data_IF_040837323003
#
_entry.id   IF_040837323003
#
_cell.length_a   1.000
_cell.length_b   1.000
_cell.length_c   1.000
_cell.angle_alpha   90.00
_cell.angle_beta   90.00
_cell.angle_gamma   90.00
#
_symmetry.space_group_name_H-M   'P 1'
#
loop_
_entity.id
_entity.type
_entity.pdbx_description
1 polymer ?
#
# COMPACT_ATOMS: atom_id res chain seq x y z
N UNK A 1 46.98 -28.90 4.62
CA UNK A 1 46.15 -28.19 5.54
C UNK A 1 45.44 -29.84 6.56
N UNK A 2 45.85 -29.34 7.40
CA UNK A 2 45.70 -30.03 8.42
C UNK A 2 43.62 -30.08 8.80
N UNK A 3 43.37 -31.35 8.30
CA UNK A 3 41.70 -31.52 8.98
C UNK A 3 41.50 -31.58 10.33
N UNK A 4 40.75 -30.58 10.75
CA UNK A 4 41.02 -30.75 11.93
C UNK A 4 40.49 -32.21 12.89
N UNK A 5 41.29 -32.88 13.57
CA UNK A 5 41.24 -33.96 14.06
C UNK A 5 39.92 -34.43 14.64
N UNK A 6 39.31 -33.64 15.54
CA UNK A 6 38.00 -33.69 15.85
C UNK A 6 36.74 -33.78 14.98
N UNK A 7 37.20 -33.21 13.67
CA UNK A 7 35.80 -33.16 12.26
C UNK A 7 36.55 -34.37 12.02
N UNK A 8 37.39 -34.88 11.61
CA UNK A 8 37.57 -36.25 10.92
C UNK A 8 37.28 -37.59 11.85
N UNK A 9 37.37 -37.41 13.56
CA UNK A 9 36.82 -38.13 13.76
C UNK A 9 35.19 -37.97 14.42
N UNK A 10 34.35 -37.43 14.41
CA UNK A 10 33.23 -37.33 14.66
C UNK A 10 32.21 -37.57 13.06
N UNK A 11 32.92 -37.11 11.95
CA UNK A 11 32.37 -37.62 10.68
C UNK A 11 32.43 -39.18 10.54
N UNK A 12 33.56 -39.55 11.11
CA UNK A 12 33.96 -41.24 10.90
C UNK A 12 33.21 -41.87 11.85
N UNK A 13 32.65 -41.31 12.86
CA UNK A 13 31.60 -41.84 13.81
C UNK A 13 30.29 -41.71 13.55
N UNK A 14 30.32 -40.78 12.84
CA UNK A 14 28.26 -40.64 11.44
C UNK A 14 28.44 -41.67 10.48
N UNK A 15 29.95 -41.80 10.56
CA UNK A 15 29.27 -42.82 8.73
C UNK A 15 29.53 -44.08 9.56
N UNK A 16 30.68 -44.56 10.38
CA UNK A 16 30.66 -45.74 10.56
C UNK A 16 29.44 -46.66 11.00
N UNK A 17 28.89 -47.46 9.88
CA UNK A 17 28.29 -48.87 10.45
C UNK A 17 28.81 -49.57 11.41
N UNK A 18 28.45 -49.34 12.56
CA UNK A 18 28.63 -50.62 13.64
C UNK A 18 28.11 -52.10 13.39
N UNK A 19 28.79 -53.06 13.74
CA UNK A 19 27.71 -54.53 13.48
C UNK A 19 27.00 -54.46 14.13
N UNK A 20 26.17 -53.11 15.42
CA UNK A 20 25.10 -53.20 15.88
C UNK A 20 23.92 -52.26 14.74
N UNK A 21 23.35 -52.64 13.89
CA UNK A 21 21.87 -52.24 13.27
C UNK A 21 21.15 -50.95 14.10
N UNK A 22 20.96 -51.70 15.16
CA UNK A 22 20.12 -50.78 16.42
C UNK A 22 20.58 -49.59 16.96
N UNK A 23 21.71 -49.31 16.84
CA UNK A 23 22.50 -48.46 17.88
C UNK A 23 22.73 -47.29 16.33
N UNK A 24 22.78 -47.87 14.96
CA UNK A 24 22.64 -46.80 13.73
C UNK A 24 21.81 -46.18 13.50
N UNK A 25 20.60 -47.23 13.98
CA UNK A 25 19.01 -46.82 13.68
C UNK A 25 18.72 -45.84 14.52
N UNK A 26 18.58 -45.80 15.53
CA UNK A 26 18.58 -44.57 16.68
C UNK A 26 19.08 -43.56 16.54
N UNK A 27 20.03 -43.67 16.22
CA UNK A 27 21.36 -42.81 15.53
C UNK A 27 20.40 -41.69 14.65
N UNK A 28 20.15 -42.58 13.59
CA UNK A 28 19.60 -41.53 12.17
C UNK A 28 18.47 -40.80 13.04
N UNK A 29 17.23 -41.64 13.21
CA UNK A 29 16.26 -41.46 13.86
C UNK A 29 16.28 -39.83 14.32
N UNK A 30 16.94 -39.85 15.37
CA UNK A 30 16.96 -38.46 15.92
C UNK A 30 17.33 -37.43 15.48
N UNK A 31 19.03 -38.08 14.61
CA UNK A 31 19.34 -37.02 13.87
C UNK A 31 18.08 -35.93 12.86
N UNK A 32 17.27 -37.33 12.61
CA UNK A 32 16.01 -36.83 11.82
C UNK A 32 15.34 -36.03 12.81
N UNK A 33 14.67 -36.33 13.87
CA UNK A 33 13.78 -35.53 14.44
C UNK A 33 14.14 -34.04 14.91
N UNK A 34 15.69 -34.47 15.09
CA UNK A 34 16.58 -32.64 15.43
C UNK A 34 16.26 -31.79 14.36
N UNK A 35 16.67 -32.53 13.18
CA UNK A 35 16.59 -31.36 11.99
C UNK A 35 15.45 -31.20 11.23
N UNK A 36 14.38 -31.94 11.56
CA UNK A 36 12.66 -31.83 11.45
C UNK A 36 11.94 -30.16 12.48
N UNK A 37 12.56 -30.75 13.83
CA UNK A 37 12.40 -29.84 14.63
C UNK A 37 13.14 -28.44 14.22
N UNK A 38 14.12 -28.44 14.26
CA UNK A 38 14.60 -27.01 13.80
C UNK A 38 14.37 -26.23 12.38
N UNK A 39 14.07 -27.19 11.47
CA UNK A 39 13.35 -27.04 10.51
C UNK A 39 12.46 -26.31 10.75
N UNK A 40 11.18 -26.91 11.27
CA UNK A 40 9.87 -26.47 11.68
C UNK A 40 10.32 -24.69 12.33
N UNK A 41 10.91 -24.58 13.18
CA UNK A 41 11.16 -23.74 14.25
C UNK A 41 11.72 -22.70 13.37
N UNK A 42 12.66 -22.73 12.39
CA UNK A 42 13.09 -21.71 11.37
C UNK A 42 11.60 -21.56 10.29
N UNK A 43 10.92 -22.14 9.80
CA UNK A 43 10.33 -21.93 9.07
C UNK A 43 8.84 -21.12 9.74
N UNK A 44 8.30 -21.40 11.36
CA UNK A 44 7.31 -20.70 11.94
C UNK A 44 8.07 -19.31 11.98
N UNK A 45 9.04 -19.07 12.70
CA UNK A 45 9.67 -17.98 13.30
C UNK A 45 9.85 -17.12 11.39
N UNK A 46 10.57 -17.64 10.29
CA UNK A 46 10.15 -16.69 8.84
C UNK A 46 9.15 -16.28 8.98
N UNK A 47 8.13 -17.16 8.78
CA UNK A 47 6.22 -16.52 8.63
C UNK A 47 6.16 -15.64 9.38
N UNK A 48 6.35 -15.42 10.83
CA UNK A 48 6.10 -14.62 11.46
C UNK A 48 6.77 -13.31 11.49
N UNK A 49 8.06 -13.36 11.26
CA UNK A 49 9.24 -12.57 10.99
C UNK A 49 8.88 -11.36 9.35
N UNK A 50 8.40 -12.37 8.77
CA UNK A 50 7.93 -11.71 7.23
C UNK A 50 6.38 -11.25 7.26
N UNK A 51 5.78 -11.42 8.14
CA UNK A 51 4.32 -11.11 8.45
C UNK A 51 4.79 -9.91 9.10
N UNK A 52 5.52 -9.86 10.61
CA UNK A 52 5.22 -8.85 11.45
C UNK A 52 6.33 -7.47 10.42
N UNK A 53 7.06 -7.81 9.55
CA UNK A 53 7.80 -6.84 9.29
C UNK A 53 7.01 -6.29 7.73
N UNK A 54 6.05 -6.87 7.15
CA UNK A 54 5.20 -6.81 6.20
C UNK A 54 4.17 -5.62 6.82
N UNK A 55 3.43 -6.42 8.04
CA UNK A 55 2.06 -5.34 8.28
C UNK A 55 2.55 -4.23 9.09
N UNK A 56 3.85 -3.61 9.85
CA UNK A 56 4.27 -2.61 10.02
C UNK A 56 5.14 -1.86 9.25
N UNK A 57 5.77 -2.16 7.89
CA UNK A 57 5.87 -1.69 7.00
C UNK A 57 4.69 -0.91 6.17
N UNK A 58 3.75 -2.13 5.86
CA UNK A 58 2.42 -1.17 5.24
C UNK A 58 1.35 -0.56 6.15
N UNK A 59 1.49 -0.53 7.48
CA UNK A 59 0.58 0.45 8.25
C UNK A 59 1.45 1.67 8.61
N UNK A 60 2.62 1.62 7.82
CA UNK A 60 3.58 3.11 8.36
C UNK A 60 3.82 3.61 6.71
N UNK A 61 3.08 3.15 5.97
CA UNK A 61 3.05 3.35 4.47
C UNK A 61 1.81 5.04 4.34
N UNK A 62 2.51 6.18 4.93
CA UNK A 62 2.52 7.77 4.08
C UNK A 62 0.43 7.47 4.65
N UNK A 63 -0.28 6.65 5.07
CA UNK A 63 -1.55 7.23 5.26
C UNK A 63 -1.63 8.32 6.32
N UNK A 64 -2.63 9.53 6.57
CA UNK A 64 -2.97 10.21 7.75
C UNK A 64 -2.84 9.78 8.69
N UNK A 65 -2.52 9.97 9.87
CA UNK A 65 -2.35 9.45 11.53
C UNK A 65 -3.71 9.71 11.52
N UNK A 66 -5.05 10.59 10.87
CA UNK A 66 -5.88 10.58 11.46
C UNK A 66 -6.36 11.02 10.51
N UNK A 67 -7.84 11.02 10.27
CA UNK A 67 -8.91 11.52 9.16
C UNK A 67 -10.00 11.77 10.17
N UNK A 68 -10.52 13.17 9.64
CA UNK A 68 -11.40 13.55 10.26
C UNK A 68 -12.80 13.96 9.31
N UNK A 69 -14.11 13.47 9.69
CA UNK A 69 -14.98 13.32 8.49
C UNK A 69 -15.76 14.38 9.09
N UNK A 70 -16.68 15.10 8.65
CA UNK A 70 -17.76 16.29 9.16
C UNK A 70 -18.76 16.03 8.16
N UNK A 71 -20.13 16.20 9.65
CA UNK A 71 -21.30 15.64 8.90
C UNK A 71 -21.56 17.19 7.72
N UNK A 72 -22.49 16.63 6.92
CA UNK A 72 -22.30 17.57 5.61
C UNK A 72 -23.11 18.95 6.26
N UNK A 73 -24.00 18.97 7.25
CA UNK A 73 -24.78 20.16 7.91
C UNK A 73 -24.32 21.02 8.70
N UNK A 74 -22.97 20.69 9.52
CA UNK A 74 -22.72 21.19 10.98
C UNK A 74 -21.60 21.81 11.27
N UNK A 75 -20.40 22.05 10.62
CA UNK A 75 -19.48 23.55 10.33
C UNK A 75 -19.07 23.87 9.40
N UNK A 76 -18.47 25.13 8.66
CA UNK A 76 -17.42 25.05 7.73
C UNK A 76 -15.98 24.24 7.94
N UNK A 77 -15.98 23.34 7.28
CA UNK A 77 -14.83 22.99 7.19
C UNK A 77 -13.53 23.54 7.52
N UNK A 78 -13.47 24.84 6.86
CA UNK A 78 -12.40 25.62 7.01
C UNK A 78 -11.70 26.07 8.44
N UNK A 79 -13.23 26.22 9.22
CA UNK A 79 -13.07 26.36 10.92
C UNK A 79 -12.92 25.38 11.35
N UNK A 80 -13.12 24.63 11.12
CA UNK A 80 -12.44 23.15 12.07
C UNK A 80 -10.92 22.60 11.68
N UNK A 81 -10.78 23.10 10.32
CA UNK A 81 -9.18 22.70 10.01
C UNK A 81 -8.85 23.59 10.70
N UNK A 82 -8.69 25.14 10.84
CA UNK A 82 -8.08 26.12 11.66
C UNK A 82 -7.59 25.92 13.10
N UNK A 83 -9.43 25.41 13.36
CA UNK A 83 -9.02 24.56 14.98
C UNK A 83 -8.55 23.47 15.50
N UNK A 84 -8.11 22.44 14.18
CA UNK A 84 -7.24 21.63 14.64
C UNK A 84 -6.03 21.93 14.44
N UNK A 85 -5.39 22.71 13.24
CA UNK A 85 -4.04 22.77 13.21
C UNK A 85 -3.43 23.81 14.36
N UNK A 86 -4.42 24.93 15.09
CA UNK A 86 -4.50 24.92 16.62
C UNK A 86 -3.93 24.26 17.54
N UNK A 87 -4.56 22.72 17.50
CA UNK A 87 -4.30 22.04 18.38
C UNK A 87 -3.02 21.53 19.22
N UNK A 88 -2.22 21.52 20.07
CA UNK A 88 -1.46 20.91 20.45
C UNK A 88 -1.04 19.48 20.31
N UNK A 89 0.03 19.37 19.29
CA UNK A 89 0.70 17.67 18.61
C UNK A 89 0.14 17.79 17.54
N UNK A 90 -0.37 18.95 16.85
CA UNK A 90 -0.65 18.39 15.25
C UNK A 90 0.39 19.29 14.78
N UNK A 91 0.85 18.60 13.37
CA UNK A 91 1.95 19.07 12.59
C UNK A 91 1.73 19.56 11.98
N UNK A 92 0.26 18.84 11.11
CA UNK A 92 -0.59 19.67 9.92
C UNK A 92 -1.50 19.50 9.28
N UNK A 93 -2.53 19.74 8.71
CA UNK A 93 -3.88 19.64 8.36
C UNK A 93 -4.08 20.14 6.83
N UNK A 94 -4.70 18.84 6.30
CA UNK A 94 -5.26 19.46 4.92
C UNK A 94 -6.34 18.86 4.76
N UNK A 95 -7.51 19.54 4.23
CA UNK A 95 -8.66 19.28 3.54
C UNK A 95 -8.39 18.11 2.75
N UNK A 96 -9.45 17.16 2.61
CA UNK A 96 -9.40 16.22 1.65
C UNK A 96 -11.27 15.79 1.35
N UNK A 97 -11.58 15.28 0.01
CA UNK A 97 -12.52 15.15 -0.21
C UNK A 97 -12.67 13.64 -1.08
N UNK A 98 -13.85 12.70 -0.57
CA UNK A 98 -13.58 11.69 -0.93
C UNK A 98 -14.97 11.10 -1.67
N UNK A 99 -14.86 10.61 -2.77
CA UNK A 99 -16.00 9.83 -3.74
C UNK A 99 -15.95 8.76 -4.57
N UNK A 100 -16.98 7.89 -4.72
CA UNK A 100 -16.90 7.29 -5.41
C UNK A 100 -17.53 7.26 -6.96
N UNK A 101 -16.79 6.62 -7.81
CA UNK A 101 -16.46 6.39 -8.88
C UNK A 101 -16.45 5.37 -10.07
N UNK A 102 -16.32 5.11 -11.08
CA UNK A 102 -16.28 4.25 -12.21
C UNK A 102 -15.39 4.72 -13.34
N UNK A 103 -14.09 4.46 -13.25
CA UNK A 103 -13.30 4.87 -13.98
C UNK A 103 -12.73 3.57 -15.13
N UNK A 104 -12.97 4.15 -16.11
CA UNK A 104 -13.28 3.63 -17.62
C UNK A 104 -12.10 3.63 -18.50
N UNK A 105 -11.29 2.67 -19.20
CA UNK A 105 -10.00 2.65 -20.04
C UNK A 105 -10.22 1.68 -21.26
N UNK A 106 -10.49 1.95 -22.22
CA UNK A 106 -10.47 0.93 -23.49
C UNK A 106 -11.46 0.14 -23.19
N UNK A 107 -12.54 0.37 -22.85
CA UNK A 107 -13.88 -0.63 -22.60
C UNK A 107 -13.83 -1.51 -21.79
N UNK A 108 -12.89 -1.19 -20.71
CA UNK A 108 -12.67 -1.79 -19.41
C UNK A 108 -12.77 -0.47 -17.74
N UNK A 109 -13.52 -1.21 -17.17
CA UNK A 109 -13.71 -0.48 -15.99
C UNK A 109 -13.64 -0.73 -14.55
N UNK A 110 -13.44 -0.12 -13.71
CA UNK A 110 -13.50 -0.31 -12.42
C UNK A 110 -14.34 0.59 -11.37
N UNK A 111 -14.60 0.68 -10.47
CA UNK A 111 -14.88 1.52 -9.06
C UNK A 111 -13.67 1.39 -8.30
N UNK A 112 -13.75 2.93 -7.84
CA UNK A 112 -12.65 3.60 -7.67
C UNK A 112 -13.14 4.39 -6.76
N UNK A 113 -12.45 4.59 -5.67
CA UNK A 113 -12.51 5.83 -4.66
C UNK A 113 -11.96 7.06 -5.10
N UNK A 114 -11.89 8.23 -5.13
CA UNK A 114 -11.55 9.22 -5.94
C UNK A 114 -11.27 10.49 -4.38
N UNK A 115 -10.43 10.66 -4.33
CA UNK A 115 -10.01 11.44 -3.15
C UNK A 115 -9.51 12.75 -4.05
N UNK A 116 -10.32 13.78 -3.57
CA UNK A 116 -9.58 15.25 -3.76
C UNK A 116 -8.51 15.97 -2.62
N UNK A 117 -7.65 16.23 -3.17
CA UNK A 117 -6.46 16.73 -2.18
C UNK A 117 -6.00 17.87 -2.63
N UNK A 118 -5.04 18.78 -2.28
CA UNK A 118 -4.71 19.58 -2.39
C UNK A 118 -3.13 19.82 -2.31
N UNK A 119 -2.60 19.64 -3.53
CA UNK A 119 -1.24 18.93 -3.25
C UNK A 119 -0.08 19.95 -2.22
N UNK A 120 -0.31 20.89 -2.10
CA UNK A 120 0.94 21.36 -0.92
C UNK A 120 0.18 21.41 0.28
N UNK A 121 -0.55 21.26 0.59
CA UNK A 121 -1.19 20.84 1.99
C UNK A 121 -1.05 19.63 2.32
N UNK A 122 -1.08 18.65 0.85
CA UNK A 122 -0.67 17.04 1.15
C UNK A 122 0.69 16.57 1.49
N UNK A 123 1.56 17.28 0.71
CA UNK A 123 3.32 17.11 1.30
C UNK A 123 3.85 17.42 2.51
N UNK A 124 2.60 18.42 2.91
CA UNK A 124 3.29 18.43 4.73
C UNK A 124 2.38 17.46 5.51
N UNK A 125 1.43 16.65 5.05
CA UNK A 125 1.13 15.68 5.96
C UNK A 125 1.70 14.68 5.80
N UNK A 126 2.04 14.03 3.87
CA UNK A 126 2.77 12.68 4.15
C UNK A 126 4.18 12.64 4.78
N UNK A 127 5.02 14.02 4.71
CA UNK A 127 6.15 13.76 5.46
C UNK A 127 7.26 12.76 4.85
N UNK A 128 6.93 12.11 3.59
CA UNK A 128 7.54 10.79 3.30
C UNK A 128 8.73 11.27 2.45
N UNK A 129 9.83 10.78 2.67
CA UNK A 129 11.00 10.63 2.16
C UNK A 129 11.55 10.33 0.49
N UNK A 130 9.97 9.44 0.02
CA UNK A 130 9.49 9.80 -1.35
C UNK A 130 9.69 10.84 -2.25
N UNK A 131 10.71 11.02 -3.00
CA UNK A 131 10.72 11.76 -3.79
C UNK A 131 10.25 12.01 -5.12
N UNK A 132 9.83 10.78 -5.18
CA UNK A 132 9.08 10.73 -6.69
C UNK A 132 7.51 10.83 -6.46
N UNK A 133 7.13 10.41 -5.41
CA UNK A 133 5.13 11.49 -4.82
C UNK A 133 5.62 12.65 -4.68
N UNK A 134 6.32 13.23 -4.25
CA UNK A 134 6.43 14.46 -3.97
C UNK A 134 6.28 15.20 -5.45
N UNK A 135 6.88 14.60 -6.74
CA UNK A 135 7.57 15.16 -8.25
C UNK A 135 5.48 14.81 -8.93
N UNK A 136 5.42 13.77 -8.40
CA UNK A 136 4.06 13.80 -9.08
C UNK A 136 2.76 14.51 -8.51
N UNK A 137 2.81 14.74 -7.11
CA UNK A 137 1.84 15.86 -6.32
C UNK A 137 1.98 17.55 -7.12
N UNK A 138 3.38 17.52 -7.43
CA UNK A 138 3.87 18.95 -8.00
C UNK A 138 3.24 18.83 -9.20
N UNK A 139 3.44 17.54 -10.29
CA UNK A 139 2.93 17.46 -11.47
C UNK A 139 0.98 17.47 -11.69
N UNK A 140 0.34 17.42 -10.60
CA UNK A 140 -0.88 17.19 -10.32
C UNK A 140 -1.57 18.62 -9.86
N UNK A 141 -0.63 19.35 -9.21
CA UNK A 141 -0.61 20.95 -9.23
C UNK A 141 -0.86 21.84 -10.11
N UNK A 142 -0.07 21.38 -11.24
CA UNK A 142 -0.19 21.80 -12.89
C UNK A 142 -0.83 21.36 -13.66
N UNK A 143 -1.46 19.90 -13.08
CA UNK A 143 -2.73 19.46 -14.37
C UNK A 143 -3.61 19.56 -13.60
N UNK A 144 -4.65 20.39 -13.83
CA UNK A 144 -6.13 20.25 -13.03
C UNK A 144 -6.66 19.48 -13.37
N UNK A 145 -6.65 18.88 -14.41
CA UNK A 145 -7.37 17.34 -14.95
C UNK A 145 -6.52 16.09 -14.67
N UNK A 146 -5.35 16.37 -14.07
CA UNK A 146 -4.88 14.79 -13.54
C UNK A 146 -5.21 13.98 -12.78
N UNK A 147 -4.83 12.38 -12.47
CA UNK A 147 -4.87 11.56 -11.83
C UNK A 147 -4.15 10.86 -11.49
N UNK A 148 -4.08 10.31 -10.34
CA UNK A 148 -2.90 9.83 -9.92
C UNK A 148 -3.70 8.41 -9.13
N UNK A 149 -3.05 7.42 -9.78
CA UNK A 149 -3.66 5.84 -9.04
C UNK A 149 -3.06 5.33 -8.82
N UNK A 150 -3.67 4.14 -8.31
CA UNK A 150 -3.29 2.81 -7.22
C UNK A 150 -2.39 2.25 -8.03
N UNK A 151 -0.94 1.98 -7.67
CA UNK A 151 -0.56 0.79 -8.66
C UNK A 151 -0.93 -0.58 -8.82
N UNK A 152 -2.15 -0.92 -8.01
CA UNK A 152 -2.98 -2.18 -8.80
C UNK A 152 -4.25 -1.89 -9.46
N UNK A 153 -4.66 -0.86 -9.35
CA UNK A 153 -5.60 -0.44 -10.26
C UNK A 153 -4.96 -0.01 -11.63
N UNK A 154 -4.03 0.84 -11.83
CA UNK A 154 -3.55 1.24 -13.16
C UNK A 154 -2.70 -0.06 -13.50
N UNK A 155 -2.27 -1.26 -12.88
CA UNK A 155 -2.24 -2.81 -13.69
C UNK A 155 -3.45 -3.24 -14.18
N UNK A 156 -3.93 -3.51 -13.45
CA UNK A 156 -5.77 -3.66 -13.89
C UNK A 156 -6.08 -3.54 -14.87
N UNK A 157 -6.54 -2.11 -15.25
CA UNK A 157 -6.58 -1.09 -16.44
C UNK A 157 -5.18 -1.16 -17.65
N UNK A 158 -4.14 -1.10 -17.17
CA UNK A 158 -3.30 -1.12 -18.26
C UNK A 158 -2.84 0.46 -18.33
N UNK A 159 -2.97 1.01 -17.57
CA UNK A 159 -3.28 2.07 -17.57
C UNK A 159 -1.40 2.45 -17.79
N UNK A 160 -0.72 3.82 -18.48
CA UNK A 160 0.52 4.35 -17.91
C UNK A 160 0.62 5.97 -18.03
N UNK A 161 1.40 6.72 -17.25
CA UNK A 161 1.31 7.98 -17.14
C UNK A 161 1.37 8.77 -19.03
N UNK A 162 0.33 9.69 -18.99
CA UNK A 162 0.07 10.34 -19.87
C UNK A 162 -1.29 9.98 -20.46
N UNK A 163 -1.56 8.81 -20.35
CA UNK A 163 -3.04 7.90 -20.64
C UNK A 163 -3.78 8.72 -20.64
N UNK A 164 -4.94 9.10 -21.19
CA UNK A 164 -5.86 9.67 -20.62
C UNK A 164 -7.57 8.82 -20.43
N UNK A 165 -8.13 8.77 -19.11
CA UNK A 165 -9.75 7.77 -18.83
C UNK A 165 -10.41 8.55 -18.66
N UNK A 166 -11.26 8.14 -19.30
CA UNK A 166 -13.22 8.50 -18.17
C UNK A 166 -13.50 8.15 -16.68
N UNK A 167 -13.56 9.11 -15.95
CA UNK A 167 -14.09 8.71 -14.75
C UNK A 167 -15.60 9.89 -14.71
N UNK A 168 -16.58 9.04 -14.36
CA UNK A 168 -18.07 8.98 -14.38
C UNK A 168 -18.18 8.69 -12.64
N UNK A 169 -18.89 10.17 -12.25
CA UNK A 169 -19.36 9.99 -10.58
C UNK A 169 -20.36 8.61 -10.48
N UNK A 170 -20.65 8.11 -9.49
CA UNK A 170 -21.10 6.66 -9.47
C UNK A 170 -22.91 7.54 -9.10
N UNK A 171 -23.06 8.63 -8.40
CA UNK A 171 -24.27 9.20 -8.40
C UNK A 171 -24.67 9.14 -9.47
N UNK A 172 -24.02 10.26 -10.61
CA UNK A 172 -24.81 10.40 -12.08
C UNK A 172 -24.40 8.70 -12.70
N UNK A 173 -24.17 7.66 -12.71
CA UNK A 173 -24.15 6.76 -13.24
C UNK A 173 -25.43 5.75 -12.58
N UNK A 174 -25.70 5.85 -11.33
CA UNK A 174 -27.00 5.54 -11.11
C UNK A 174 -28.01 5.81 -11.76
N UNK A 175 -27.88 7.11 -11.32
CA UNK A 175 -28.98 8.12 -12.53
C UNK A 175 -29.19 7.83 -13.88
N UNK A 176 -28.39 7.37 -14.48
CA UNK A 176 -28.30 7.11 -15.75
C UNK A 176 -27.71 8.35 -16.42
N UNK A 177 -26.80 9.04 -15.61
CA UNK A 177 -26.42 10.44 -16.33
C UNK A 177 -24.76 10.22 -17.33
N UNK A 178 -25.01 9.72 -18.21
CA UNK A 178 -23.17 9.43 -18.80
C UNK A 178 -23.12 11.27 -19.10
N UNK A 179 -23.58 12.09 -18.95
CA UNK A 179 -22.67 13.55 -19.69
C UNK A 179 -22.28 13.90 -18.85
N UNK A 180 -22.08 13.64 -17.10
CA UNK A 180 -21.03 14.05 -16.15
C UNK A 180 -19.57 13.45 -15.94
N UNK A 181 -19.10 12.34 -17.00
CA UNK A 181 -18.22 11.83 -17.28
C UNK A 181 -17.44 12.09 -17.79
N UNK A 182 -15.60 12.47 -17.27
CA UNK A 182 -14.82 13.54 -17.24
C UNK A 182 -13.70 12.85 -17.88
N UNK A 183 -12.74 12.94 -18.68
CA UNK A 183 -11.38 12.66 -19.00
C UNK A 183 -10.36 13.38 -18.01
N UNK A 184 -9.68 12.57 -17.64
CA UNK A 184 -8.83 12.71 -16.56
C UNK A 184 -7.56 11.74 -17.16
N UNK A 185 -6.21 12.76 -17.60
CA UNK A 185 -4.60 12.46 -17.46
C UNK A 185 -4.17 11.60 -16.42
N UNK A 186 -3.19 10.83 -16.58
CA UNK A 186 -2.54 9.73 -15.36
C UNK A 186 -1.48 11.02 -15.52
N UNK A 187 -1.41 11.00 -14.08
CA UNK A 187 0.48 11.43 -13.94
C UNK A 187 1.07 10.68 -13.77
N UNK A 188 0.52 9.45 -12.84
CA UNK A 188 1.57 8.58 -12.60
C UNK A 188 0.77 7.43 -11.62
N UNK A 189 1.34 6.53 -11.00
CA UNK A 189 1.16 5.62 -9.88
C UNK A 189 1.95 5.52 -8.81
N UNK A 190 1.17 6.08 -7.52
CA UNK A 190 1.57 5.75 -6.38
C UNK A 190 1.05 4.61 -5.70
N UNK A 191 1.43 4.07 -4.36
CA UNK A 191 1.56 2.58 -3.67
C UNK A 191 0.85 3.61 -2.23
N UNK A 192 -0.58 3.36 -2.28
CA UNK A 192 -1.46 4.16 -0.71
C UNK A 192 -1.71 3.59 0.30
N UNK A 193 -1.04 2.00 0.51
CA UNK A 193 -0.90 1.29 1.75
C UNK A 193 -2.59 -0.15 1.26
N UNK A 194 -2.19 -0.69 2.45
CA UNK A 194 -3.45 -1.74 2.65
C UNK A 194 -4.94 -1.50 2.98
N UNK A 195 -4.56 -0.27 3.50
CA UNK A 195 -6.43 -0.25 4.15
C UNK A 195 -7.54 0.50 3.16
N UNK A 196 -7.65 -0.19 2.87
CA UNK A 196 -9.37 0.45 1.50
C UNK A 196 -8.64 0.88 0.24
N UNK A 197 -7.24 0.76 0.10
CA UNK A 197 -7.03 2.06 -1.09
C UNK A 197 -6.46 1.17 -2.11
N UNK A 198 -7.24 0.14 -2.35
CA UNK A 198 -6.60 -0.46 -3.71
C UNK A 198 -6.96 -0.24 -5.26
N UNK A 199 -8.35 0.45 -5.05
CA UNK A 199 -9.19 1.28 -5.94
C UNK A 199 -9.05 2.91 -5.35
N UNK A 200 -7.95 3.62 -4.90
CA UNK A 200 -8.09 4.61 -5.04
C UNK A 200 -7.55 5.75 -5.74
N UNK A 201 -7.75 6.92 -6.35
CA UNK A 201 -7.45 7.85 -7.00
C UNK A 201 -7.23 9.14 -6.01
N UNK A 202 -5.89 9.71 -6.78
CA UNK A 202 -5.78 11.14 -6.20
C UNK A 202 -6.12 12.13 -7.21
N UNK A 203 -6.97 12.95 -7.18
CA UNK A 203 -7.10 14.17 -7.91
C UNK A 203 -7.05 15.48 -7.56
N UNK A 204 -7.05 16.66 -8.13
CA UNK A 204 -6.86 18.02 -7.15
C UNK A 204 -8.66 18.26 -6.91
N UNK A 205 -8.27 18.86 -5.42
CA UNK A 205 -9.65 19.12 -4.75
C UNK A 205 -10.81 19.81 -5.38
N UNK A 206 -10.50 21.11 -6.34
CA UNK A 206 -11.49 21.35 -7.20
C UNK A 206 -12.21 20.59 -8.27
N UNK A 207 -11.63 19.80 -8.70
CA UNK A 207 -11.99 18.47 -9.23
C UNK A 207 -13.25 17.59 -8.86
N UNK A 208 -12.37 17.07 -7.92
CA UNK A 208 -13.12 16.47 -6.81
C UNK A 208 -14.30 16.53 -6.44
N UNK A 209 -14.54 18.15 -6.27
CA UNK A 209 -15.68 18.90 -5.52
C UNK A 209 -16.78 18.39 -7.10
N UNK A 210 -16.39 18.45 -8.15
CA UNK A 210 -17.24 18.16 -8.95
C UNK A 210 -17.84 16.88 -9.73
N UNK A 211 -17.43 16.27 -8.70
CA UNK A 211 -17.23 14.80 -9.08
C UNK A 211 -18.02 13.92 -8.02
N UNK A 212 -18.87 14.65 -6.85
CA UNK A 212 -19.98 14.76 -5.96
C UNK A 212 -21.18 14.42 -6.59
#
# INVERSE_FOLDING_TARGET
>A
MRKPLALFIGLRFVRARKKNQLVSFVSLISMLGIALGVLALIAVLSVINASTGTMREETLKAVPHAAVTLPDDLLDWREAADSLAAAPGVIAVAPFLESEAWLQFDGRGEFVNVRGVTPETEKQILQSPDSQLQAMLDFLAETPDGIILGTRLAGQLGLYPGMQMSVTPLNSLLQRRTEDARSFQMVGVADFGFYDNDAMALVNLPVASQLL
#
